data_IF_722729207949
#
_entry.id   IF_722729207949
#
_cell.length_a   1.000
_cell.length_b   1.000
_cell.length_c   1.000
_cell.angle_alpha   90.00
_cell.angle_beta   90.00
_cell.angle_gamma   90.00
#
_symmetry.space_group_name_H-M   'P 1'
#
loop_
_entity.id
_entity.type
_entity.pdbx_description
1 polymer ?
#
# COMPACT_ATOMS: atom_id res chain seq x y z
N UNK A 1 21.75 2.33 1.40
CA UNK A 1 20.43 3.37 1.59
C UNK A 1 19.58 3.80 1.52
N UNK A 2 18.90 4.22 2.16
CA UNK A 2 17.98 4.69 2.61
C UNK A 2 17.19 5.47 1.19
N UNK A 3 16.33 4.58 0.30
CA UNK A 3 16.11 4.78 -0.10
C UNK A 3 14.33 5.83 -0.25
N UNK A 4 14.45 6.59 -0.52
CA UNK A 4 13.10 7.14 -0.83
C UNK A 4 11.78 6.03 -0.80
N UNK A 5 11.92 5.17 0.20
CA UNK A 5 11.24 4.53 0.27
C UNK A 5 9.95 4.85 0.81
N UNK A 6 9.18 5.73 1.16
CA UNK A 6 7.86 6.28 1.74
C UNK A 6 7.03 5.05 1.33
N UNK A 7 5.86 5.20 2.28
CA UNK A 7 4.59 4.66 2.64
C UNK A 7 3.55 5.62 2.43
N UNK A 8 2.74 5.29 1.41
CA UNK A 8 1.53 5.79 2.33
C UNK A 8 -0.15 4.94 2.73
N UNK A 9 -0.22 5.39 3.29
CA UNK A 9 -1.44 4.00 4.48
C UNK A 9 -2.67 4.62 4.64
N UNK A 10 -3.52 4.12 3.91
CA UNK A 10 -5.04 4.45 4.20
C UNK A 10 -5.96 3.31 4.52
N UNK A 11 -5.83 3.41 5.98
CA UNK A 11 -6.83 2.71 6.40
C UNK A 11 -7.77 3.46 7.62
N UNK A 12 -9.02 2.64 7.58
CA UNK A 12 -10.17 3.34 8.15
C UNK A 12 -10.45 2.45 10.04
N UNK A 13 -9.60 2.02 10.18
CA UNK A 13 -9.39 1.20 11.38
C UNK A 13 -8.58 2.03 11.76
N UNK A 14 -8.74 2.84 13.22
CA UNK A 14 -7.73 3.15 14.33
C UNK A 14 -6.84 2.52 14.66
N UNK A 15 -7.18 1.11 15.33
CA UNK A 15 -6.42 0.47 16.03
C UNK A 15 -5.15 0.19 15.19
N UNK A 16 -5.40 -0.61 14.19
CA UNK A 16 -5.15 -1.07 12.90
C UNK A 16 -4.22 -0.18 12.19
N UNK A 17 -4.50 1.27 11.92
CA UNK A 17 -3.85 1.92 11.47
C UNK A 17 -2.72 2.49 12.53
N UNK A 18 -2.87 2.50 13.77
CA UNK A 18 -1.60 2.83 14.80
C UNK A 18 -0.97 1.48 14.29
N UNK A 19 -1.19 0.37 14.67
CA UNK A 19 -0.32 -0.78 14.56
C UNK A 19 0.34 -1.25 13.28
N UNK A 20 -0.23 -0.59 12.18
CA UNK A 20 0.84 -0.89 10.72
C UNK A 20 1.78 0.47 10.74
N UNK A 21 1.22 1.70 11.35
CA UNK A 21 2.41 3.04 11.39
C UNK A 21 3.83 2.44 12.49
N UNK A 22 3.38 2.01 13.56
CA UNK A 22 4.33 1.31 14.22
C UNK A 22 5.26 0.77 13.65
N UNK A 23 4.38 -0.60 12.62
CA UNK A 23 5.39 -1.56 12.47
C UNK A 23 5.98 -1.34 11.08
N UNK A 24 5.53 -0.24 10.12
CA UNK A 24 5.95 0.29 9.14
C UNK A 24 7.20 1.28 9.52
N UNK A 25 7.53 1.83 10.55
CA UNK A 25 8.13 2.95 11.35
C UNK A 25 9.13 2.43 11.35
N UNK A 26 9.44 1.29 11.45
CA UNK A 26 11.10 0.82 11.97
C UNK A 26 11.89 0.22 10.98
N UNK A 27 10.84 0.23 9.40
CA UNK A 27 11.80 -0.20 8.45
C UNK A 27 11.07 0.81 7.27
N UNK A 28 10.96 1.81 7.46
CA UNK A 28 10.58 2.94 6.26
C UNK A 28 10.79 4.51 6.93
N UNK A 29 11.90 5.43 6.35
CA UNK A 29 11.87 6.93 6.83
C UNK A 29 10.65 7.44 6.80
N UNK A 30 9.91 7.31 6.25
CA UNK A 30 8.63 8.34 6.14
C UNK A 30 7.35 7.27 6.08
N UNK A 31 6.14 7.61 6.86
CA UNK A 31 5.21 6.58 6.72
C UNK A 31 3.68 7.76 6.87
N UNK A 32 3.41 7.87 5.24
CA UNK A 32 2.31 8.80 5.13
C UNK A 32 0.81 8.45 5.84
N UNK A 33 0.22 9.24 6.56
CA UNK A 33 -0.97 8.10 6.93
C UNK A 33 -2.40 8.96 6.47
N UNK A 34 -2.74 8.45 5.25
CA UNK A 34 -4.08 9.72 4.94
C UNK A 34 -5.11 9.17 5.10
N UNK A 35 -6.72 9.69 4.61
CA UNK A 35 -7.67 9.28 4.90
C UNK A 35 -9.17 9.35 3.49
N UNK A 36 -8.21 9.50 2.69
CA UNK A 36 -9.19 9.23 1.18
C UNK A 36 -7.87 8.63 0.15
N UNK A 37 -9.10 8.47 -0.47
CA UNK A 37 -7.70 8.53 -1.85
C UNK A 37 -7.68 9.43 -2.63
N UNK A 38 -8.35 10.85 -2.31
CA UNK A 38 -7.91 11.63 -3.33
C UNK A 38 -6.15 12.05 -2.20
N UNK A 39 -6.69 12.00 -1.21
CA UNK A 39 -5.69 12.50 -0.36
C UNK A 39 -3.82 11.79 -0.69
N UNK A 40 -4.45 9.96 -0.79
CA UNK A 40 -3.50 9.22 -1.11
C UNK A 40 -2.82 9.42 -2.36
N UNK A 41 -3.75 9.85 -3.61
CA UNK A 41 -3.48 10.25 -4.58
C UNK A 41 -2.06 11.61 -4.72
N UNK A 42 -2.81 12.46 -4.09
CA UNK A 42 -2.20 14.11 -3.97
C UNK A 42 -0.51 13.58 -3.32
N UNK A 43 -0.45 12.79 -2.22
CA UNK A 43 1.05 11.93 -1.59
C UNK A 43 1.63 11.34 -2.58
N UNK A 44 1.49 10.58 -3.31
CA UNK A 44 2.29 9.96 -3.95
C UNK A 44 2.78 10.71 -5.50
N UNK A 45 2.19 11.54 -5.47
CA UNK A 45 2.31 12.42 -6.29
C UNK A 45 3.14 13.49 -6.21
N UNK A 46 3.49 13.71 -4.65
CA UNK A 46 4.51 14.67 -4.05
C UNK A 46 5.61 14.49 -3.30
N UNK A 47 5.52 13.25 -3.29
CA UNK A 47 6.35 12.29 -2.51
C UNK A 47 7.17 11.26 -3.26
N UNK A 48 8.45 10.32 -3.04
CA UNK A 48 8.76 9.22 -3.86
C UNK A 48 8.37 8.44 -2.99
N UNK A 49 7.40 7.75 -3.31
CA UNK A 49 6.69 6.41 -2.73
C UNK A 49 7.00 4.78 -3.41
N UNK A 50 7.38 4.61 -2.45
CA UNK A 50 7.77 3.34 -2.84
C UNK A 50 6.23 2.09 -2.96
N UNK A 51 5.91 2.33 -1.65
CA UNK A 51 4.59 1.25 -2.08
C UNK A 51 3.35 1.77 -1.29
N UNK A 52 2.02 1.82 -1.64
CA UNK A 52 0.74 2.30 -1.09
C UNK A 52 -0.05 1.28 -0.87
N UNK A 53 -0.35 1.67 0.91
CA UNK A 53 -1.58 0.23 1.48
C UNK A 53 -3.18 1.04 1.26
N UNK A 54 -3.49 0.46 0.60
CA UNK A 54 -5.25 0.39 0.42
C UNK A 54 -5.85 -0.41 0.99
N UNK A 55 -6.72 0.55 2.09
CA UNK A 55 -7.90 -0.02 2.06
C UNK A 55 -9.33 -0.48 1.27
N UNK A 56 -9.38 -1.20 0.89
CA UNK A 56 -10.84 -1.46 0.04
C UNK A 56 -11.96 -1.05 0.65
N UNK A 57 -12.27 -1.26 1.69
CA UNK A 57 -13.69 -0.48 2.63
C UNK A 57 -13.11 1.01 1.87
N UNK A 58 -12.23 1.74 2.01
CA UNK A 58 -12.53 3.11 1.55
C UNK A 58 -12.37 3.16 -0.02
N UNK A 59 -11.92 2.17 -0.98
CA UNK A 59 -11.66 2.40 -2.27
C UNK A 59 -12.01 1.52 -3.19
N UNK A 60 -12.29 1.40 -4.27
CA UNK A 60 -12.50 0.69 -5.48
C UNK A 60 -11.62 0.41 -5.99
N UNK A 61 -11.99 -0.83 -7.36
CA UNK A 61 -10.86 -1.78 -7.66
C UNK A 61 -10.54 -0.58 -8.96
N UNK A 62 -11.55 0.15 -9.24
CA UNK A 62 -11.90 1.12 -10.42
C UNK A 62 -10.22 2.23 -9.84
N UNK A 63 -10.63 2.80 -8.66
CA UNK A 63 -9.25 3.78 -7.56
C UNK A 63 -7.86 2.59 -8.05
N UNK A 64 -7.80 1.08 -7.85
CA UNK A 64 -6.90 0.51 -8.14
C UNK A 64 -6.13 0.87 -9.09
N UNK A 65 -7.10 0.44 -9.97
CA UNK A 65 -6.60 0.84 -11.33
C UNK A 65 -5.77 2.17 -11.95
N UNK A 66 -7.25 3.10 -11.49
CA UNK A 66 -6.27 4.34 -12.05
C UNK A 66 -4.77 4.59 -11.20
N UNK A 67 -4.75 4.58 -10.12
CA UNK A 67 -3.24 4.45 -9.03
C UNK A 67 -2.41 3.88 -9.79
N UNK A 68 -2.58 2.68 -10.40
CA UNK A 68 -1.72 1.63 -10.85
C UNK A 68 -1.09 2.16 -12.00
N UNK A 69 -2.05 2.76 -13.04
CA UNK A 69 -1.71 3.82 -14.24
C UNK A 69 -0.92 4.49 -14.17
N UNK A 70 -1.39 5.90 -13.06
CA UNK A 70 -1.11 6.63 -13.04
C UNK A 70 0.36 6.64 -12.40
N UNK A 71 0.62 5.90 -11.52
CA UNK A 71 1.83 6.08 -10.84
C UNK A 71 2.12 4.31 -10.96
N UNK A 72 3.18 4.19 -11.90
CA UNK A 72 3.48 2.51 -11.93
C UNK A 72 4.76 2.28 -11.12
N UNK A 73 5.39 3.37 -10.67
CA UNK A 73 6.35 2.91 -9.87
C UNK A 73 5.95 2.81 -8.07
N UNK A 74 5.21 2.78 -7.86
CA UNK A 74 3.93 2.69 -6.68
C UNK A 74 3.65 1.42 -6.69
N UNK A 75 4.13 0.95 -5.77
CA UNK A 75 3.48 -0.63 -5.45
C UNK A 75 1.99 -0.69 -4.67
N UNK A 76 1.05 -1.21 -4.95
CA UNK A 76 -0.42 -0.86 -4.23
C UNK A 76 -0.40 -2.40 -3.85
N UNK A 77 -0.88 -2.12 -2.60
CA UNK A 77 -1.10 -3.64 -1.66
C UNK A 77 -1.98 -3.21 -1.11
N UNK A 78 -3.24 -3.75 -1.16
CA UNK A 78 -4.86 -3.74 -0.75
C UNK A 78 -4.98 -4.97 0.41
N UNK A 79 -5.45 -3.92 1.45
CA UNK A 79 -6.57 -4.37 2.31
C UNK A 79 -7.29 -4.59 2.83
N UNK A 80 -8.69 -5.63 3.37
CA UNK A 80 -9.90 -5.69 3.59
C UNK A 80 -10.28 -6.93 4.43
N UNK A 81 -10.96 -6.54 5.76
CA UNK A 81 -11.15 -7.25 6.64
C UNK A 81 -11.90 -8.97 5.96
N UNK A 82 -12.59 -8.81 5.00
CA UNK A 82 -12.79 -9.96 4.26
C UNK A 82 -12.09 -10.28 3.34
N UNK A 83 -10.78 -10.42 3.20
CA UNK A 83 -10.20 -10.62 1.79
C UNK A 83 -10.31 -11.97 1.55
N UNK A 84 -11.09 -12.29 0.75
CA UNK A 84 -11.45 -13.63 0.12
C UNK A 84 -10.38 -13.76 -1.58
N UNK A 85 -11.12 -15.11 -2.04
CA UNK A 85 -10.31 -15.23 -3.22
C UNK A 85 -10.57 -14.50 -4.60
N UNK A 86 -12.29 -13.70 -4.21
CA UNK A 86 -12.50 -12.92 -5.03
C UNK A 86 -12.22 -11.63 -5.30
N UNK A 87 -11.92 -11.46 -4.18
CA UNK A 87 -11.24 -9.90 -3.85
C UNK A 87 -9.80 -9.94 -4.42
N UNK A 88 -9.17 -11.18 -3.81
CA UNK A 88 -7.61 -10.85 -4.41
C UNK A 88 -7.68 -11.20 -5.75
N UNK A 89 -8.38 -12.14 -6.54
CA UNK A 89 -8.01 -12.23 -8.11
C UNK A 89 -8.19 -10.52 -8.70
N UNK A 90 -9.76 -9.79 -7.83
CA UNK A 90 -9.94 -9.06 -8.42
C UNK A 90 -9.13 -8.11 -8.36
N UNK A 91 -8.82 -7.84 -7.27
CA UNK A 91 -7.01 -6.43 -6.81
C UNK A 91 -6.05 -6.81 -7.68
N UNK A 92 -5.92 -8.24 -7.77
CA UNK A 92 -4.53 -8.25 -8.89
C UNK A 92 -5.09 -8.01 -10.06
N UNK A 93 -6.39 -8.08 -10.93
CA UNK A 93 -6.50 -7.74 -12.18
C UNK A 93 -6.62 -6.07 -12.48
N UNK A 94 -7.01 -5.62 -11.08
CA UNK A 94 -7.14 -3.85 -11.41
C UNK A 94 -5.84 -3.69 -11.27
N UNK A 95 -4.49 -3.97 -10.82
CA UNK A 95 -2.72 -3.62 -10.75
C UNK A 95 -1.91 -3.75 -9.18
N UNK A 96 -3.25 -4.46 -8.47
CA UNK A 96 -2.25 -4.24 -7.26
C UNK A 96 -1.03 -5.27 -7.43
N UNK A 97 -0.35 -5.11 -5.90
CA UNK A 97 0.64 -6.50 -6.08
C UNK A 97 -0.18 -7.66 -4.77
N UNK A 98 -0.88 -7.31 -4.38
CA UNK A 98 -1.07 -8.09 -3.25
C UNK A 98 -2.37 -7.90 -2.32
N UNK A 99 -2.96 -8.70 -1.86
CA UNK A 99 -4.09 -8.86 -0.71
C UNK A 99 -3.91 -8.98 -0.07
N UNK A 100 -4.14 -8.39 1.60
CA UNK A 100 -3.98 -9.35 2.69
C UNK A 100 -5.20 -8.96 3.72
N UNK A 101 -5.36 -9.62 4.17
CA UNK A 101 -6.81 -9.27 5.48
C UNK A 101 -6.28 -8.20 6.47
N UNK A 102 -6.45 -7.14 6.59
CA UNK A 102 -6.23 -5.69 7.61
C UNK A 102 -5.59 -5.90 8.86
N UNK A 103 -6.14 -7.02 9.40
CA UNK A 103 -5.49 -7.54 10.74
C UNK A 103 -3.85 -8.12 10.51
N UNK A 104 -3.65 -8.81 9.34
CA UNK A 104 -2.81 -9.22 9.04
C UNK A 104 -0.89 -8.74 8.71
N UNK A 105 -0.71 -7.60 9.87
CA UNK A 105 -0.15 -7.00 10.14
C UNK A 105 1.67 -7.21 9.65
N UNK A 106 2.07 -8.33 10.14
CA UNK A 106 3.39 -9.04 9.45
C UNK A 106 3.10 -9.64 8.08
N UNK A 107 2.07 -9.87 7.61
CA UNK A 107 1.99 -9.90 6.12
C UNK A 107 2.14 -8.58 5.18
N UNK A 108 1.68 -7.43 5.57
CA UNK A 108 1.47 -6.35 4.90
C UNK A 108 2.71 -5.50 5.18
N UNK A 109 3.18 -5.48 6.44
CA UNK A 109 4.53 -5.09 6.76
C UNK A 109 5.59 -6.07 5.83
N UNK A 110 5.64 -7.20 5.76
CA UNK A 110 6.37 -7.91 4.38
C UNK A 110 5.92 -7.42 3.21
N UNK A 111 4.66 -7.09 2.54
CA UNK A 111 4.64 -7.33 1.12
C UNK A 111 5.59 -6.29 1.00
N UNK A 112 4.71 -5.46 1.75
CA UNK A 112 5.32 -3.45 1.74
C UNK A 112 7.20 -3.82 1.27
N UNK A 113 7.91 -4.29 2.32
CA UNK A 113 9.38 -4.55 2.00
C UNK A 113 9.64 -5.38 1.06
N UNK A 114 8.98 -6.38 0.60
CA UNK A 114 9.29 -7.33 -0.57
C UNK A 114 9.22 -6.47 -2.32
N UNK A 115 8.58 -5.25 -1.66
CA UNK A 115 7.76 -4.60 -3.20
C UNK A 115 8.78 -3.36 -3.35
N UNK A 116 9.45 -3.00 -1.97
CA UNK A 116 10.50 -2.01 -2.26
C UNK A 116 12.08 -2.63 -2.23
N UNK A 117 12.02 -3.71 -2.26
CA UNK A 117 13.51 -4.87 -2.06
C UNK A 117 13.12 -4.86 -3.50
N UNK A 118 12.20 -5.15 -4.23
CA UNK A 118 11.58 -6.45 -5.55
C UNK A 118 12.19 -5.30 -6.62
N UNK A 119 12.10 -3.48 -6.37
CA UNK A 119 12.24 -2.17 -7.28
C UNK A 119 13.91 -2.54 -7.31
N UNK A 120 14.39 -2.25 -5.78
CA UNK A 120 15.82 -1.94 -5.72
C UNK A 120 16.61 -3.22 -6.58
N UNK A 121 16.26 -4.45 -6.35
CA UNK A 121 16.53 -5.40 -6.89
C UNK A 121 16.40 -5.80 -8.24
N UNK A 122 15.37 -4.98 -8.98
CA UNK A 122 15.22 -4.73 -11.06
C UNK A 122 16.57 -3.39 -10.69
N UNK A 123 16.57 -2.70 -10.15
CA UNK A 123 17.65 -1.65 -10.56
C UNK A 123 18.83 -2.02 -10.59
N UNK A 124 18.95 -2.84 -9.94
CA UNK A 124 20.77 -3.90 -9.60
C UNK A 124 20.81 -3.89 -10.80
#
# INVERSE_FOLDING_TARGET
>A
MKLHNAVVLLQCDREIERSLVSALSDSFPFVHQVHSVTELRSRIGKYPVGVAILDMEKASFTDVERLSQDFPSASIVCTHRCADEEMWAAALNAGARDVYSSSDISGIVGAALRSCANVHSAAA
#
